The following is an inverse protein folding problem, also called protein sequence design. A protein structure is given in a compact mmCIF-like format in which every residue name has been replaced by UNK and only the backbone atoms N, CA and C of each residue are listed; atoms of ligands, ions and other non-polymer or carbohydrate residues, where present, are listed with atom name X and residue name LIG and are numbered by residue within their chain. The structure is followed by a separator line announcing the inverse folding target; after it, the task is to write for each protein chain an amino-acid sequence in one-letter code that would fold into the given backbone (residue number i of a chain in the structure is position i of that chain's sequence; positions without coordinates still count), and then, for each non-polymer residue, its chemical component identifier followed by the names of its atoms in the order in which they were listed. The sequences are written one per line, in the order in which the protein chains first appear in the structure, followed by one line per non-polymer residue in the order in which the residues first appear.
data_IF_236504059824
#
_entry.id   IF_236504059824
#
_cell.length_a   1.000
_cell.length_b   1.000
_cell.length_c   1.000
_cell.angle_alpha   90.00
_cell.angle_beta   90.00
_cell.angle_gamma   90.00
#
_symmetry.space_group_name_H-M   'P 1'
#
loop_
_entity.id
_entity.type
_entity.pdbx_description
1 polymer ?
#
# COMPACT_ATOMS: atom_id res chain seq x y z
N UNK A 1 23.18 6.31 -1.18
CA UNK A 1 21.71 6.31 -2.25
C UNK A 1 20.89 7.40 -1.18
N UNK A 2 21.34 8.68 -1.75
CA UNK A 2 20.88 10.11 -0.85
C UNK A 2 20.26 10.43 -1.62
N UNK A 3 19.16 11.42 -1.31
CA UNK A 3 18.09 12.39 -2.26
C UNK A 3 17.11 11.40 -3.10
N UNK A 4 16.11 10.87 -2.21
CA UNK A 4 14.61 10.50 -2.64
C UNK A 4 13.15 11.16 -1.99
N UNK A 5 12.81 12.52 -1.95
CA UNK A 5 12.12 13.41 -1.60
C UNK A 5 11.19 13.14 -0.91
N UNK A 6 11.19 14.40 -0.09
CA UNK A 6 10.69 14.56 1.39
C UNK A 6 8.93 14.21 1.59
N UNK A 7 9.03 14.48 -0.12
CA UNK A 7 7.14 14.26 -0.06
C UNK A 7 6.92 13.30 -1.26
N UNK A 8 7.32 12.00 -1.50
CA UNK A 8 6.64 11.30 -2.52
C UNK A 8 5.18 11.00 -2.60
N UNK A 9 4.43 11.39 -3.59
CA UNK A 9 3.25 11.70 -4.04
C UNK A 9 2.97 10.76 -5.59
N UNK A 10 2.50 9.61 -5.24
CA UNK A 10 2.09 9.32 -6.44
C UNK A 10 1.36 10.25 -7.34
N UNK A 11 1.81 9.80 -8.81
CA UNK A 11 0.67 10.07 -9.61
C UNK A 11 -0.64 9.29 -10.10
N UNK A 12 -1.41 9.63 -10.29
CA UNK A 12 -2.84 9.44 -10.18
C UNK A 12 -2.93 7.66 -11.30
N UNK A 13 -2.12 7.92 -12.10
CA UNK A 13 -1.55 6.86 -12.85
C UNK A 13 -1.05 5.61 -12.42
N UNK A 14 -0.14 5.82 -11.80
CA UNK A 14 0.86 4.72 -10.72
C UNK A 14 -0.56 4.39 -9.99
N UNK A 15 -0.77 5.44 -9.11
CA UNK A 15 -2.06 4.46 -7.99
C UNK A 15 -2.75 3.64 -8.79
N UNK A 16 -3.32 3.25 -10.05
CA UNK A 16 -4.28 2.87 -10.73
C UNK A 16 -3.81 2.28 -11.16
N UNK A 17 -2.51 2.06 -11.62
CA UNK A 17 -1.44 0.86 -12.30
C UNK A 17 -1.17 -0.53 -11.29
N UNK A 18 -1.28 0.26 -9.78
CA UNK A 18 -1.14 -0.45 -8.86
C UNK A 18 -1.86 -0.92 -8.23
N UNK A 19 -3.15 -0.45 -8.79
CA UNK A 19 -4.35 -1.13 -8.21
C UNK A 19 -4.83 -2.45 -9.01
N UNK A 20 -4.35 -2.09 -10.35
CA UNK A 20 -5.44 -2.97 -11.19
C UNK A 20 -4.26 -4.41 -11.12
N UNK A 21 -2.72 -4.29 -11.05
CA UNK A 21 -2.18 -5.44 -10.55
C UNK A 21 -2.22 -6.01 -9.83
N UNK A 22 -2.00 -5.54 -8.12
CA UNK A 22 -3.14 -6.03 -7.55
C UNK A 22 -4.41 -6.64 -7.41
N UNK A 23 -5.14 -6.36 -8.33
CA UNK A 23 -6.68 -6.73 -8.76
C UNK A 23 -6.32 -7.95 -9.64
N UNK A 24 -5.79 -7.98 -10.47
CA UNK A 24 -5.56 -9.53 -11.45
C UNK A 24 -4.03 -10.15 -11.48
N UNK A 25 -3.58 -9.73 -10.77
CA UNK A 25 -2.37 -10.84 -11.09
C UNK A 25 -1.48 -10.95 -9.81
N UNK A 26 -1.75 -12.54 -9.80
CA UNK A 26 -1.46 -13.18 -9.04
C UNK A 26 0.00 -13.87 -9.33
N UNK A 27 0.67 -13.98 -10.12
CA UNK A 27 1.55 -14.49 -10.33
C UNK A 27 3.27 -14.10 -10.24
N UNK A 28 4.27 -14.48 -10.02
CA UNK A 28 5.40 -14.34 -9.83
C UNK A 28 5.93 -13.33 -11.11
N UNK A 29 6.90 -12.25 -10.81
CA UNK A 29 7.49 -11.66 -9.49
C UNK A 29 6.40 -10.82 -8.89
N UNK A 30 5.11 -10.32 -9.76
CA UNK A 30 4.31 -9.63 -8.52
C UNK A 30 3.74 -9.79 -7.09
N UNK A 31 3.83 -11.48 -6.92
CA UNK A 31 3.88 -11.47 -5.59
C UNK A 31 4.70 -11.51 -4.23
N UNK A 32 5.67 -11.24 -4.83
CA UNK A 32 7.40 -10.67 -4.00
C UNK A 32 6.55 -9.58 -3.88
N UNK A 33 6.97 -8.96 -4.81
CA UNK A 33 6.96 -7.53 -5.07
C UNK A 33 6.09 -6.94 -4.18
N UNK A 34 4.41 -7.17 -3.94
CA UNK A 34 3.53 -7.19 -2.86
C UNK A 34 3.72 -7.54 -1.43
N UNK A 35 4.62 -8.97 -1.44
CA UNK A 35 4.92 -8.93 -0.21
C UNK A 35 6.33 -8.04 0.55
N UNK A 36 7.01 -7.83 -0.51
CA UNK A 36 8.60 -6.76 -0.01
C UNK A 36 7.59 -5.74 0.41
N UNK A 37 6.77 -5.04 -0.81
CA UNK A 37 5.95 -3.43 -0.43
C UNK A 37 5.17 -3.74 0.84
N UNK A 38 4.77 -4.96 1.43
CA UNK A 38 4.03 -5.31 2.77
C UNK A 38 5.27 -4.93 3.81
N UNK A 39 5.56 -6.11 3.55
CA UNK A 39 6.74 -5.56 5.05
C UNK A 39 7.54 -4.17 5.39
N UNK A 40 7.19 -3.29 4.38
CA UNK A 40 7.73 -1.72 4.44
C UNK A 40 6.64 -1.22 5.03
N UNK A 41 5.42 -1.52 5.84
CA UNK A 41 4.23 -0.72 6.22
C UNK A 41 4.27 -0.93 7.65
N UNK A 42 3.81 -0.32 8.18
CA UNK A 42 3.46 -0.49 9.58
C UNK A 42 4.57 -1.35 10.52
N UNK A 43 6.14 -0.92 10.00
CA UNK A 43 6.50 -1.70 10.82
C UNK A 43 7.40 -1.58 11.94
N UNK A 44 6.90 -1.16 12.95
CA UNK A 44 6.93 -0.61 14.29
C UNK A 44 5.46 -1.37 15.02
N UNK A 45 5.24 -1.61 14.26
CA UNK A 45 3.55 -2.48 14.74
C UNK A 45 3.87 -4.22 14.74
N UNK A 46 2.65 -4.69 15.91
CA UNK A 46 2.82 -5.99 15.83
C UNK A 46 2.38 -7.22 13.98
N UNK A 47 2.71 -8.08 14.48
CA UNK A 47 2.65 -8.34 13.42
C UNK A 47 1.01 -8.68 12.83
N UNK A 48 0.21 -8.68 13.13
CA UNK A 48 -0.90 -9.05 13.26
C UNK A 48 -1.89 -7.61 12.53
N UNK A 49 -1.01 -6.75 13.10
CA UNK A 49 -1.61 -5.05 13.04
C UNK A 49 -1.27 -4.72 11.44
N UNK A 50 0.37 -5.30 11.17
CA UNK A 50 1.32 -5.38 9.92
C UNK A 50 0.55 -5.84 8.97
N UNK A 51 -0.27 -7.04 9.10
CA UNK A 51 -0.86 -7.62 8.00
C UNK A 51 -2.03 -7.03 7.97
N UNK A 52 -2.95 -6.50 8.27
CA UNK A 52 -4.11 -5.57 8.39
C UNK A 52 -3.62 -5.45 7.95
N UNK A 53 -2.90 -3.62 8.30
CA UNK A 53 -2.61 -2.59 7.35
C UNK A 53 -2.54 -3.09 6.02
N UNK A 54 -1.30 -3.95 5.65
CA UNK A 54 -1.04 -4.35 4.26
C UNK A 54 -2.46 -4.78 3.45
N UNK A 55 -3.17 -5.67 3.77
CA UNK A 55 -4.51 -5.94 3.43
C UNK A 55 -5.77 -4.74 3.47
N UNK A 56 -5.34 -3.74 3.94
CA UNK A 56 -6.57 -2.50 4.06
C UNK A 56 -5.42 -1.34 3.17
N UNK A 57 -4.33 -1.46 2.76
CA UNK A 57 -3.61 -0.91 2.01
C UNK A 57 -4.55 -1.09 0.30
N UNK A 58 -3.92 -2.73 0.32
CA UNK A 58 -4.27 -3.44 -1.00
C UNK A 58 -5.40 -3.66 -1.82
N UNK A 59 -6.70 -3.09 -0.91
CA UNK A 59 -8.24 -2.72 -1.17
C UNK A 59 -8.40 -1.68 -0.52
N UNK A 60 -7.65 -0.61 -0.35
CA UNK A 60 -7.93 0.47 -0.78
C UNK A 60 -7.54 1.12 -2.14
N UNK A 61 -5.92 0.38 -2.67
CA UNK A 61 -5.90 0.91 -4.01
C UNK A 61 -6.50 0.26 -4.95
N UNK A 62 -7.44 -1.02 -4.60
CA UNK A 62 -7.75 -1.82 -6.06
C UNK A 62 -9.06 -0.82 -6.03
N UNK A 63 -9.46 -0.24 -5.09
CA UNK A 63 -11.07 0.08 -5.29
C UNK A 63 -11.30 1.06 -3.46
N UNK A 64 -10.79 2.36 -3.57
CA UNK A 64 -10.97 3.47 -2.90
C UNK A 64 -13.04 3.37 -2.41
N UNK A 65 -13.54 3.34 -3.34
CA UNK A 65 -14.78 4.16 -3.17
C UNK A 65 -15.74 2.62 -2.36
N UNK A 66 -15.72 1.32 -2.54
CA UNK A 66 -15.72 0.58 -1.78
C UNK A 66 -15.12 0.09 -0.73
N UNK A 67 -13.96 0.68 -0.59
CA UNK A 67 -12.86 0.40 0.78
C UNK A 67 -12.35 1.37 1.11
N UNK A 68 -12.97 2.72 1.47
CA UNK A 68 -12.63 3.86 1.96
C UNK A 68 -11.87 4.07 3.37
N UNK A 69 -11.51 4.19 3.69
CA UNK A 69 -10.38 4.26 5.25
C UNK A 69 -11.26 3.91 6.32
N UNK A 70 -12.22 4.86 6.50
CA UNK A 70 -13.27 4.73 7.38
C UNK A 70 -13.78 3.16 7.46
N UNK A 71 -14.20 2.38 6.23
CA UNK A 71 -14.57 0.96 6.22
C UNK A 71 -13.50 0.03 6.81
N UNK A 72 -12.47 -0.07 6.12
CA UNK A 72 -11.45 -0.48 6.45
C UNK A 72 -10.97 -0.32 7.80
N UNK A 73 -10.64 0.65 8.55
CA UNK A 73 -10.26 0.86 10.11
C UNK A 73 -10.76 0.00 10.52
N UNK A 74 -12.10 0.34 10.31
CA UNK A 74 -13.23 -0.25 11.36
C UNK A 74 -13.45 -2.01 11.21
N UNK A 75 -13.54 -2.69 9.82
CA UNK A 75 -13.12 -4.11 9.66
C UNK A 75 -11.77 -4.63 10.12
N UNK A 76 -10.85 -3.86 9.81
CA UNK A 76 -9.36 -4.35 10.05
C UNK A 76 -9.03 -4.04 11.63
N UNK A 77 -9.67 -3.23 12.57
CA UNK A 77 -9.01 -2.66 13.67
C UNK A 77 -8.07 -1.86 14.00
N UNK A 78 -7.72 -1.11 12.70
CA UNK A 78 -6.24 -0.28 12.39
C UNK A 78 -6.15 0.56 14.05
N UNK A 79 -5.05 0.70 14.29
CA UNK A 79 -4.76 1.28 15.29
C UNK A 79 -4.02 3.05 14.79
N UNK A 80 -4.79 3.60 13.85
CA UNK A 80 -4.09 4.69 13.10
C UNK A 80 -5.31 5.90 12.52
N UNK A 81 -4.88 7.01 12.20
CA UNK A 81 -5.74 8.16 11.82
C UNK A 81 -5.20 7.86 10.29
N UNK A 82 -6.48 8.38 9.63
CA UNK A 82 -6.06 8.93 7.85
C UNK A 82 -5.09 8.86 7.50
N UNK A 83 -4.45 10.18 7.87
CA UNK A 83 -2.95 10.40 7.81
C UNK A 83 -2.03 9.61 8.30
N UNK A 84 -2.23 8.96 8.96
CA UNK A 84 -0.99 7.77 9.20
C UNK A 84 -1.28 6.73 7.98
N UNK A 85 -2.20 6.16 7.89
CA UNK A 85 -2.21 5.46 6.87
C UNK A 85 -2.66 5.80 5.54
N UNK A 86 -2.86 6.76 4.63
CA UNK A 86 -2.28 7.72 4.05
C UNK A 86 -0.88 7.45 3.62
N UNK A 87 -0.06 7.95 4.52
CA UNK A 87 1.07 7.81 4.81
C UNK A 87 1.98 6.41 4.42
N UNK A 88 1.42 5.44 4.92
CA UNK A 88 1.93 3.94 4.96
C UNK A 88 1.07 3.49 3.29
N UNK A 89 0.27 3.96 3.19
CA UNK A 89 -0.25 3.71 1.42
C UNK A 89 0.65 4.28 0.99
N UNK A 90 1.26 5.81 0.68
CA UNK A 90 2.26 5.95 -0.13
C UNK A 90 3.33 5.30 -0.05
N UNK A 91 4.16 4.85 0.85
CA UNK A 91 4.99 3.88 1.44
C UNK A 91 5.11 2.74 0.14
N UNK A 92 3.92 2.01 0.43
CA UNK A 92 3.31 0.60 -0.39
C UNK A 92 3.60 1.08 -1.57
N UNK A 93 3.08 2.12 -2.15
CA UNK A 93 3.31 2.76 -3.39
C UNK A 93 4.09 2.68 -3.74
N UNK A 94 5.33 3.13 -3.24
CA UNK A 94 6.90 3.86 -3.56
C UNK A 94 7.50 2.68 -3.77
N UNK A 95 7.33 1.44 -3.38
CA UNK A 95 8.23 0.34 -2.99
C UNK A 95 8.21 -0.28 -4.38
N UNK A 96 6.38 -0.78 -4.26
CA UNK A 96 6.07 -1.63 -5.54
C UNK A 96 5.81 -0.75 -6.98
N UNK A 97 5.61 0.40 -6.75
CA UNK A 97 5.50 1.04 -8.42
C UNK A 97 6.86 0.94 -8.44
N UNK A 98 8.32 0.83 -7.49
CA UNK A 98 9.92 1.18 -8.09
C UNK A 98 9.42 -0.80 -8.58
N UNK A 99 9.70 -1.30 -7.96
CA UNK A 99 9.59 -3.01 -8.17
C UNK A 99 9.22 -3.28 -9.93
N UNK A 100 7.53 -3.02 -9.92
CA UNK A 100 7.03 -2.74 -11.13
C UNK A 100 7.77 -2.54 -12.17
N UNK A 101 9.12 -1.11 -12.28
CA UNK A 101 9.28 -0.10 -12.71
C UNK A 101 8.80 1.09 -13.54
N UNK A 102 7.98 1.67 -12.61
CA UNK A 102 6.85 2.77 -12.77
C UNK A 102 8.18 3.70 -12.17
N UNK A 103 8.20 4.92 -12.63
CA UNK A 103 8.99 6.02 -12.28
C UNK A 103 7.65 7.22 -12.62
#
# INVERSE_FOLDING_TARGET
MEGRDKHYRPSRGIERACGGILESVHSWPYTEYMELAGSCVGRDWDEKQQKNLCEAIKLNLINRKEYPFEVLQRKYGLPCSQKLFRKESRKFIRIFSGLCGFE
#
